data_IF_039759196106
#
_entry.id   IF_039759196106
#
_cell.length_a   1.000
_cell.length_b   1.000
_cell.length_c   1.000
_cell.angle_alpha   90.00
_cell.angle_beta   90.00
_cell.angle_gamma   90.00
#
_symmetry.space_group_name_H-M   'P 1'
#
loop_
_entity.id
_entity.type
_entity.pdbx_description
1 polymer ?
#
# COMPACT_ATOMS: atom_id res chain seq x y z
N UNK A 1 6.80 11.89 50.80
CA UNK A 1 7.19 10.22 50.73
C UNK A 1 6.54 9.52 50.12
N UNK A 2 7.33 9.63 48.67
CA UNK A 2 6.98 8.62 47.60
C UNK A 2 7.93 7.86 47.11
N UNK A 3 8.52 6.81 47.31
CA UNK A 3 9.63 6.32 46.64
C UNK A 3 8.76 4.84 45.91
N UNK A 4 9.74 4.82 44.47
CA UNK A 4 9.22 4.91 43.06
C UNK A 4 9.37 3.05 43.09
N UNK A 5 8.30 2.25 42.47
CA UNK A 5 8.29 1.23 42.25
C UNK A 5 8.46 0.79 40.94
N UNK A 6 9.88 0.26 40.25
CA UNK A 6 9.93 -1.13 39.73
C UNK A 6 9.70 -0.62 37.64
N UNK A 7 10.83 0.25 37.18
CA UNK A 7 11.77 -0.41 36.11
C UNK A 7 11.39 -1.98 36.23
N UNK A 8 11.38 -2.62 35.56
CA UNK A 8 11.32 -4.02 34.91
C UNK A 8 11.26 -3.88 33.33
N UNK A 9 12.71 -4.43 33.66
CA UNK A 9 13.56 -5.18 31.39
C UNK A 9 12.95 -4.90 30.57
N UNK A 10 13.63 -4.03 29.71
CA UNK A 10 13.49 -4.28 27.91
C UNK A 10 13.51 -5.92 27.89
N UNK A 11 12.34 -6.45 27.42
CA UNK A 11 12.92 -7.28 25.66
C UNK A 11 13.04 -6.32 24.76
N UNK A 12 13.99 -6.16 24.12
CA UNK A 12 14.31 -6.08 22.60
C UNK A 12 13.62 -7.13 22.21
N UNK A 13 11.98 -6.57 21.77
CA UNK A 13 11.41 -7.45 20.87
C UNK A 13 12.14 -7.61 19.39
N UNK A 14 12.43 -8.70 19.80
CA UNK A 14 13.80 -9.49 18.60
C UNK A 14 12.61 -9.08 16.82
N UNK A 15 12.64 -8.54 16.23
CA UNK A 15 12.13 -8.40 15.00
C UNK A 15 11.91 -9.99 14.78
N UNK A 16 10.92 -10.36 14.79
CA UNK A 16 10.30 -11.62 14.22
C UNK A 16 11.03 -11.68 12.81
N UNK A 17 12.07 -12.63 12.26
CA UNK A 17 11.74 -12.50 10.74
C UNK A 17 10.61 -13.49 10.71
N UNK A 18 9.31 -12.61 10.40
CA UNK A 18 8.26 -13.34 10.06
C UNK A 18 8.39 -14.50 9.02
N UNK A 19 8.29 -15.40 9.25
CA UNK A 19 8.83 -16.14 7.83
C UNK A 19 7.01 -16.26 7.54
N UNK A 20 7.37 -15.24 5.87
CA UNK A 20 6.36 -15.22 5.01
C UNK A 20 5.74 -15.94 3.95
N UNK A 21 5.84 -17.80 4.56
CA UNK A 21 5.21 -18.57 4.15
C UNK A 21 4.34 -19.14 4.99
N UNK A 22 3.67 -18.66 6.12
CA UNK A 22 2.49 -19.00 7.33
C UNK A 22 2.00 -17.83 7.55
N UNK A 23 1.90 -16.94 6.67
CA UNK A 23 0.88 -15.95 6.44
C UNK A 23 -0.42 -16.31 6.08
N UNK A 24 -1.49 -15.96 7.29
CA UNK A 24 -3.01 -16.04 6.35
C UNK A 24 -3.26 -15.47 5.53
N UNK A 25 -4.45 -15.84 4.61
CA UNK A 25 -4.83 -14.95 3.58
C UNK A 25 -5.30 -13.77 3.95
N UNK A 26 -5.77 -13.34 5.32
CA UNK A 26 -6.66 -11.92 5.86
C UNK A 26 -5.07 -10.77 5.97
N UNK A 27 -4.10 -11.73 6.53
CA UNK A 27 -2.91 -11.11 6.38
C UNK A 27 -2.11 -10.88 5.54
N UNK A 28 -2.56 -11.15 4.55
CA UNK A 28 -1.68 -10.79 2.60
C UNK A 28 -3.28 -10.26 2.05
N UNK A 29 -3.71 -9.28 2.21
CA UNK A 29 -4.19 -8.72 1.77
C UNK A 29 -4.38 -7.32 1.33
N UNK A 30 -2.96 -6.98 0.44
CA UNK A 30 -2.84 -5.45 0.09
C UNK A 30 -3.82 -5.15 -0.77
N UNK A 31 -3.90 -3.67 -0.63
CA UNK A 31 -4.77 -2.43 -1.04
C UNK A 31 -4.02 -1.86 -1.94
N UNK A 32 -3.87 -1.91 -3.28
CA UNK A 32 -3.22 -0.35 -4.00
C UNK A 32 -4.17 0.32 -4.44
N UNK A 33 -3.97 1.60 -3.62
CA UNK A 33 -4.48 2.82 -4.33
C UNK A 33 -4.03 3.74 -5.55
N UNK A 34 -4.23 3.60 -6.79
CA UNK A 34 -3.77 4.57 -7.71
C UNK A 34 -4.56 5.60 -7.80
N UNK A 35 -4.04 6.60 -7.57
CA UNK A 35 -4.21 8.06 -8.11
C UNK A 35 -3.60 8.66 -9.60
N UNK A 36 -4.26 9.27 -9.82
CA UNK A 36 -4.47 9.73 -11.43
C UNK A 36 -5.18 10.38 -12.01
N UNK A 37 -4.59 11.25 -13.27
CA UNK A 37 -5.32 12.44 -14.18
C UNK A 37 -6.08 11.36 -14.76
N UNK A 38 -7.16 11.47 -15.47
CA UNK A 38 -8.06 10.89 -16.53
C UNK A 38 -7.24 11.21 -17.78
N UNK A 39 -7.29 9.75 -18.66
CA UNK A 39 -7.39 10.08 -19.76
C UNK A 39 -6.53 8.34 -20.34
N UNK A 40 -6.79 7.61 -19.76
CA UNK A 40 -5.85 5.83 -19.75
C UNK A 40 -7.45 5.61 -20.33
N UNK A 41 -7.09 4.44 -21.61
CA UNK A 41 -7.90 4.03 -21.95
C UNK A 41 -7.97 2.57 -20.84
N UNK A 42 -9.11 1.69 -21.18
CA UNK A 42 -9.63 0.74 -20.38
C UNK A 42 -8.52 -0.77 -20.33
N UNK A 43 -7.97 -0.50 -21.89
CA UNK A 43 -6.82 -2.02 -21.79
C UNK A 43 -5.23 -0.97 -21.04
N UNK A 44 -5.33 -0.28 -21.28
CA UNK A 44 -3.84 0.19 -20.25
C UNK A 44 -4.68 0.22 -18.82
N UNK A 45 -5.52 0.62 -18.61
CA UNK A 45 -5.76 0.06 -16.85
C UNK A 45 -5.93 -1.26 -16.70
N UNK A 46 -5.59 -2.33 -17.72
CA UNK A 46 -6.33 -3.69 -18.02
C UNK A 46 -4.38 -4.26 -17.75
N UNK A 47 -3.78 -3.92 -18.04
CA UNK A 47 -1.98 -3.90 -18.37
C UNK A 47 -1.74 -3.34 -17.02
N UNK A 48 -1.93 -2.14 -16.94
CA UNK A 48 -1.26 -1.84 -15.80
C UNK A 48 -1.88 -2.92 -14.16
N UNK A 49 -2.77 -2.94 -13.99
CA UNK A 49 -3.21 -3.97 -13.17
C UNK A 49 -2.49 -5.30 -13.40
N UNK A 50 -2.61 -5.82 -14.51
CA UNK A 50 -1.89 -7.14 -14.92
C UNK A 50 -0.41 -6.99 -14.19
N UNK A 51 0.58 -5.89 -14.61
CA UNK A 51 2.00 -6.08 -14.29
C UNK A 51 1.76 -5.65 -12.84
N UNK A 52 0.59 -4.39 -12.17
CA UNK A 52 1.12 -4.40 -10.67
C UNK A 52 0.95 -5.82 -9.81
N UNK A 53 0.07 -6.38 -10.20
CA UNK A 53 -0.20 -7.67 -9.65
C UNK A 53 0.79 -8.35 -9.55
N UNK A 54 1.61 -8.74 -10.99
CA UNK A 54 2.80 -9.90 -10.95
C UNK A 54 3.80 -9.19 -9.77
N UNK A 55 4.16 -7.76 -9.98
CA UNK A 55 4.81 -7.37 -9.19
C UNK A 55 4.70 -7.18 -7.68
N UNK A 56 3.81 -7.35 -7.07
CA UNK A 56 3.12 -7.38 -5.79
C UNK A 56 3.43 -8.85 -5.23
N UNK A 57 2.55 -9.62 -6.19
CA UNK A 57 3.01 -11.45 -5.83
C UNK A 57 4.25 -11.67 -5.66
N UNK A 58 5.02 -11.20 -7.23
CA UNK A 58 6.80 -11.77 -6.76
C UNK A 58 7.46 -10.95 -5.80
N UNK A 59 7.19 -9.59 -5.27
CA UNK A 59 7.90 -8.98 -3.62
C UNK A 59 7.14 -9.16 -2.77
N UNK A 60 5.90 -9.36 -2.84
CA UNK A 60 4.96 -9.61 -1.15
C UNK A 60 4.63 -10.70 -1.03
N UNK A 61 4.95 -11.64 -1.48
CA UNK A 61 4.40 -12.92 -1.51
C UNK A 61 3.25 -13.54 -1.17
N UNK A 62 2.36 -12.33 -1.55
CA UNK A 62 0.85 -12.88 -1.27
C UNK A 62 0.10 -13.31 -2.61
N UNK A 63 -1.14 -14.75 -2.51
CA UNK A 63 -1.78 -14.44 -3.51
C UNK A 63 -2.25 -13.75 -4.24
N UNK A 64 -2.57 -13.84 -5.69
CA UNK A 64 -3.54 -12.92 -6.73
C UNK A 64 -4.89 -12.08 -6.53
N UNK A 65 -5.16 -13.27 -5.97
CA UNK A 65 -6.87 -12.89 -5.64
C UNK A 65 -7.03 -12.47 -4.26
N UNK A 66 -5.96 -12.16 -3.44
CA UNK A 66 -6.15 -11.62 -2.34
C UNK A 66 -5.56 -10.44 -2.26
N UNK A 67 -5.21 -9.63 -3.89
CA UNK A 67 -4.54 -8.31 -4.01
C UNK A 67 -5.88 -7.25 -4.61
N UNK A 68 -6.07 -6.47 -4.26
CA UNK A 68 -7.42 -5.28 -4.46
C UNK A 68 -6.08 -4.38 -5.37
N UNK A 69 -6.87 -3.49 -6.10
CA UNK A 69 -6.08 -2.45 -7.05
C UNK A 69 -7.36 -1.30 -7.45
N UNK A 70 -7.46 -0.15 -6.69
CA UNK A 70 -8.30 0.66 -6.90
C UNK A 70 -7.58 1.39 -7.42
N UNK A 71 -8.25 1.95 -8.07
CA UNK A 71 -7.65 3.16 -9.96
C UNK A 71 -8.89 4.37 -9.74
N UNK A 72 -8.45 5.38 -9.07
CA UNK A 72 -9.38 6.81 -9.11
C UNK A 72 -8.37 7.90 -9.83
N UNK A 73 -9.74 8.40 -11.21
CA UNK A 73 -9.17 9.18 -12.22
C UNK A 73 -9.51 10.61 -11.15
N UNK A 74 -8.92 11.81 -10.84
CA UNK A 74 -8.81 13.13 -10.45
C UNK A 74 -8.43 14.17 -11.56
N UNK A 75 -9.58 15.06 -11.65
CA UNK A 75 -9.24 15.77 -12.96
C UNK A 75 -8.26 16.78 -11.87
N UNK A 76 -8.00 17.27 -13.29
CA UNK A 76 -6.75 18.62 -13.03
C UNK A 76 -6.88 19.88 -12.19
N UNK A 77 -8.24 20.03 -12.31
CA UNK A 77 -8.90 21.60 -11.37
C UNK A 77 -9.24 20.75 -9.87
N UNK A 78 -9.24 19.37 -9.62
CA UNK A 78 -9.20 18.94 -8.32
C UNK A 78 -7.84 18.20 -7.54
N UNK A 79 -6.66 18.76 -7.96
CA UNK A 79 -5.31 17.91 -7.66
C UNK A 79 -4.30 19.38 -7.65
N UNK A 80 -4.30 19.75 -6.61
CA UNK A 80 -2.95 20.84 -6.25
C UNK A 80 -1.66 20.55 -5.99
N UNK A 81 -0.35 20.83 -6.32
CA UNK A 81 0.80 20.86 -5.42
C UNK A 81 1.83 22.40 -5.53
N UNK A 82 1.99 22.12 -4.54
CA UNK A 82 2.82 23.42 -4.07
C UNK A 82 1.98 24.57 -3.95
N UNK A 83 0.56 24.56 -3.91
CA UNK A 83 -0.55 25.77 -3.69
C UNK A 83 -0.87 26.22 -5.38
N UNK A 84 -0.78 25.19 -6.16
CA UNK A 84 -1.00 25.67 -8.08
C UNK A 84 -1.89 24.24 -8.11
N UNK A 85 -3.34 24.63 -8.83
CA UNK A 85 -4.08 23.28 -9.59
C UNK A 85 -3.10 22.59 -10.89
N UNK A 86 -2.93 21.33 -10.68
CA UNK A 86 -2.39 21.03 -12.29
C UNK A 86 -3.07 21.29 -13.28
N UNK A 87 -4.18 22.10 -12.77
CA UNK A 87 -5.15 23.07 -14.51
C UNK A 87 -4.14 23.95 -14.63
N UNK A 88 -3.70 24.59 -13.70
CA UNK A 88 -2.96 25.57 -14.33
C UNK A 88 -1.20 25.73 -14.81
N UNK A 89 -1.10 24.21 -15.11
CA UNK A 89 0.03 24.51 -15.62
C UNK A 89 0.09 23.97 -16.91
#
# INVERSE_FOLDING_TARGET
>A
MYQPTNLQHGRHARAKTTDITNLTKEETMPILHLQMHPGRTDDQKRAFAREATKAAVETLACPPESLEILITEIAKDSWAVGGKLKSEA
#
